data_IF_988150211460
#
_entry.id   IF_988150211460
#
_cell.length_a   1.000
_cell.length_b   1.000
_cell.length_c   1.000
_cell.angle_alpha   90.00
_cell.angle_beta   90.00
_cell.angle_gamma   90.00
#
_symmetry.space_group_name_H-M   'P 1'
#
loop_
_entity.id
_entity.type
_entity.pdbx_description
1 polymer ?
#
# COMPACT_ATOMS: atom_id res chain seq x y z
N UNK A 1 -8.76 24.55 -15.22
CA UNK A 1 -9.78 23.30 -15.93
C UNK A 1 -8.66 22.32 -17.02
N UNK A 2 -8.38 23.08 -17.68
CA UNK A 2 -7.26 21.85 -18.95
C UNK A 2 -6.15 21.36 -18.57
N UNK A 3 -5.77 21.49 -17.32
CA UNK A 3 -4.51 20.61 -16.35
C UNK A 3 -4.94 19.31 -15.83
N UNK A 4 -6.13 19.74 -15.12
CA UNK A 4 -6.61 18.70 -14.25
C UNK A 4 -7.41 17.82 -15.26
N UNK A 5 -8.07 18.69 -16.68
CA UNK A 5 -8.80 17.34 -17.63
C UNK A 5 -7.31 16.58 -18.24
N UNK A 6 -6.08 17.15 -18.23
CA UNK A 6 -4.95 16.20 -19.07
C UNK A 6 -4.06 15.21 -17.86
N UNK A 7 -4.29 15.94 -16.68
CA UNK A 7 -4.22 14.61 -16.01
C UNK A 7 -4.54 13.78 -15.84
N UNK A 8 -6.10 13.42 -16.05
CA UNK A 8 -7.28 12.82 -16.11
C UNK A 8 -6.96 12.25 -17.25
N UNK A 9 -6.94 12.73 -18.19
CA UNK A 9 -6.67 11.67 -19.48
C UNK A 9 -5.96 10.76 -19.77
N UNK A 10 -4.43 11.24 -18.94
CA UNK A 10 -3.23 10.55 -18.67
C UNK A 10 -3.48 9.11 -17.75
N UNK A 11 -4.75 9.31 -16.96
CA UNK A 11 -4.71 8.33 -15.64
C UNK A 11 -5.79 6.99 -16.76
N UNK A 12 -6.39 7.74 -17.91
CA UNK A 12 -7.22 6.52 -18.56
C UNK A 12 -6.77 6.14 -19.91
N UNK A 13 -4.93 6.16 -19.81
CA UNK A 13 -4.46 5.93 -21.39
C UNK A 13 -4.24 4.11 -20.68
N UNK A 14 -4.28 3.46 -21.37
CA UNK A 14 -3.07 2.17 -21.40
C UNK A 14 -2.25 1.96 -20.38
N UNK A 15 -1.66 1.27 -19.54
CA UNK A 15 -0.65 1.17 -18.34
C UNK A 15 -0.59 -0.02 -18.51
N UNK A 16 0.26 -0.24 -19.13
CA UNK A 16 0.84 -2.02 -19.39
C UNK A 16 1.13 -2.65 -18.11
N UNK A 17 1.82 -1.87 -17.13
CA UNK A 17 2.09 -2.44 -15.69
C UNK A 17 0.59 -2.86 -15.06
N UNK A 18 -0.11 -2.13 -15.08
CA UNK A 18 -1.40 -2.52 -14.51
C UNK A 18 -1.88 -3.38 -15.79
N UNK A 19 -1.96 -3.84 -16.63
CA UNK A 19 -2.16 -4.73 -17.64
C UNK A 19 -1.50 -5.74 -16.95
N UNK A 20 0.09 -5.86 -17.06
CA UNK A 20 0.19 -7.27 -16.23
C UNK A 20 -0.21 -7.74 -14.91
N UNK A 21 -0.59 -6.95 -14.43
CA UNK A 21 -1.14 -7.23 -12.67
C UNK A 21 -2.27 -7.28 -13.23
N UNK A 22 -3.24 -7.19 -14.02
CA UNK A 22 -4.71 -7.69 -14.06
C UNK A 22 -4.45 -8.85 -14.82
N UNK A 23 -3.60 -9.16 -15.82
CA UNK A 23 -3.22 -10.26 -16.35
C UNK A 23 -3.19 -11.34 -15.65
N UNK A 24 -2.26 -10.95 -14.30
CA UNK A 24 -1.15 -12.12 -13.26
C UNK A 24 -2.50 -12.36 -12.32
N UNK A 25 -3.31 -11.29 -12.19
CA UNK A 25 -4.78 -11.99 -11.14
C UNK A 25 -5.72 -13.24 -11.89
N UNK A 26 -6.09 -12.36 -13.14
CA UNK A 26 -6.99 -13.26 -13.90
C UNK A 26 -6.07 -14.60 -13.97
N UNK A 27 -4.73 -15.17 -14.54
CA UNK A 27 -4.47 -16.15 -14.63
C UNK A 27 -4.28 -17.16 -13.54
N UNK A 28 -4.15 -16.38 -12.35
CA UNK A 28 -3.68 -16.94 -11.21
C UNK A 28 -4.83 -17.35 -10.53
N UNK A 29 -6.24 -16.53 -10.69
CA UNK A 29 -7.70 -16.88 -10.40
C UNK A 29 -8.34 -18.33 -11.11
N UNK A 30 -7.89 -18.51 -12.27
CA UNK A 30 -8.43 -18.91 -13.49
C UNK A 30 -7.70 -20.66 -12.96
N UNK A 31 -6.25 -20.74 -12.97
CA UNK A 31 -5.44 -21.47 -12.60
C UNK A 31 -5.46 -22.33 -11.59
N UNK A 32 -6.05 -21.39 -10.24
CA UNK A 32 -6.20 -21.95 -8.77
C UNK A 32 -7.62 -22.78 -9.00
N UNK A 33 -8.65 -21.92 -9.27
CA UNK A 33 -10.19 -22.35 -9.56
C UNK A 33 -10.24 -23.70 -10.62
N UNK A 34 -9.99 -23.69 -11.42
CA UNK A 34 -10.15 -24.59 -12.47
C UNK A 34 -9.19 -25.72 -12.65
N UNK A 35 -8.37 -25.55 -12.06
CA UNK A 35 -6.68 -26.99 -12.31
C UNK A 35 -6.60 -27.35 -11.17
N UNK A 36 -5.88 -26.58 -9.79
CA UNK A 36 -5.79 -26.76 -8.63
C UNK A 36 -6.52 -27.58 -7.91
N UNK A 37 -7.95 -26.53 -7.38
CA UNK A 37 -8.47 -27.10 -6.81
C UNK A 37 -9.26 -28.29 -7.26
N UNK A 38 -9.58 -28.53 -8.98
CA UNK A 38 -10.44 -29.53 -9.53
C UNK A 38 -9.22 -31.16 -9.09
N UNK A 39 -7.87 -30.62 -9.35
CA UNK A 39 -6.95 -31.64 -9.61
C UNK A 39 -7.22 -32.52 -7.87
N UNK A 40 -7.08 -31.41 -7.01
CA UNK A 40 -6.82 -31.87 -6.04
C UNK A 40 -8.02 -32.46 -5.18
N UNK A 41 -8.86 -31.59 -4.91
CA UNK A 41 -10.42 -31.62 -4.28
C UNK A 41 -11.31 -32.12 -5.03
N UNK A 42 -11.46 -32.32 -6.33
CA UNK A 42 -12.26 -31.85 -7.34
C UNK A 42 -13.29 -30.95 -6.81
N UNK A 43 -13.84 -30.23 -8.43
CA UNK A 43 -14.06 -28.35 -8.10
C UNK A 43 -15.57 -28.45 -7.77
N UNK A 44 -16.26 -29.98 -8.03
CA UNK A 44 -17.99 -30.09 -7.81
C UNK A 44 -17.55 -31.05 -6.32
N UNK A 45 -16.56 -31.17 -5.59
CA UNK A 45 -16.98 -31.42 -4.26
C UNK A 45 -17.09 -30.74 -3.22
N UNK A 46 -17.99 -31.15 -2.18
CA UNK A 46 -17.93 -29.95 -1.15
C UNK A 46 -16.52 -29.21 -0.18
N UNK A 47 -15.71 -30.27 -0.23
CA UNK A 47 -14.20 -29.04 -0.04
C UNK A 47 -13.88 -28.42 -1.61
N UNK A 48 -13.82 -28.88 -2.56
CA UNK A 48 -13.66 -27.88 -3.73
C UNK A 48 -14.91 -26.93 -3.75
N UNK A 49 -15.85 -27.13 -4.08
CA UNK A 49 -16.59 -25.52 -3.48
C UNK A 49 -16.16 -24.72 -2.85
N UNK A 50 -16.22 -25.36 -1.03
CA UNK A 50 -15.49 -24.01 -0.51
C UNK A 50 -14.57 -23.58 -0.56
N UNK A 51 -13.45 -24.14 -1.08
CA UNK A 51 -12.10 -23.41 -1.61
C UNK A 51 -12.57 -22.02 -2.29
N UNK A 52 -13.16 -22.86 -3.60
CA UNK A 52 -13.52 -21.65 -4.65
C UNK A 52 -13.69 -20.67 -4.29
N UNK A 53 -15.27 -20.69 -3.48
CA UNK A 53 -15.86 -19.60 -2.69
C UNK A 53 -14.97 -19.01 -1.88
N UNK A 54 -14.17 -19.21 -1.28
CA UNK A 54 -13.22 -18.67 0.11
C UNK A 54 -12.26 -17.69 -1.01
N UNK A 55 -11.78 -18.54 -2.11
CA UNK A 55 -10.84 -17.97 -3.19
C UNK A 55 -11.33 -17.25 -4.14
N UNK A 56 -12.60 -17.26 -4.62
CA UNK A 56 -13.37 -15.99 -5.31
C UNK A 56 -13.60 -14.89 -4.69
N UNK A 57 -13.98 -14.89 -3.47
CA UNK A 57 -13.99 -13.59 -2.35
C UNK A 57 -12.42 -13.26 -1.98
N UNK A 58 -11.56 -13.63 -1.54
CA UNK A 58 -10.13 -13.16 -1.52
C UNK A 58 -10.08 -12.46 -2.68
N UNK A 59 -10.06 -13.11 -4.09
CA UNK A 59 -10.05 -12.44 -5.20
C UNK A 59 -10.48 -11.20 -5.70
N UNK A 60 -12.22 -11.45 -5.41
CA UNK A 60 -12.90 -9.86 -5.52
C UNK A 60 -11.90 -8.95 -4.94
N UNK A 61 -12.34 -9.36 -3.36
CA UNK A 61 -11.41 -8.64 -2.80
C UNK A 61 -10.06 -7.51 -3.38
N UNK A 62 -9.48 -8.05 -3.14
CA UNK A 62 -8.16 -7.77 -4.06
C UNK A 62 -7.98 -6.80 -5.78
N UNK A 63 -9.31 -7.92 -6.06
CA UNK A 63 -9.42 -7.22 -7.70
C UNK A 63 -10.42 -5.39 -7.24
N UNK A 64 -10.86 -5.55 -6.15
CA UNK A 64 -11.59 -4.44 -5.47
C UNK A 64 -10.68 -3.59 -4.88
N UNK A 65 -10.03 -3.44 -3.94
CA UNK A 65 -8.82 -2.47 -4.18
C UNK A 65 -8.23 -2.43 -4.68
N UNK A 66 -7.24 -3.20 -5.77
CA UNK A 66 -6.48 -2.48 -6.60
C UNK A 66 -6.73 -1.72 -7.55
N UNK A 67 -8.46 -1.86 -7.74
CA UNK A 67 -9.18 -1.02 -8.94
C UNK A 67 -9.51 -0.01 -7.95
N UNK A 68 -9.33 0.14 -6.73
CA UNK A 68 -9.86 1.23 -6.49
C UNK A 68 -7.96 2.36 -5.66
N UNK A 69 -7.01 1.18 -5.85
CA UNK A 69 -6.08 1.85 -5.92
C UNK A 69 -5.45 2.80 -6.83
N UNK A 70 -5.71 2.34 -7.84
CA UNK A 70 -5.36 2.85 -9.88
C UNK A 70 -6.39 4.07 -9.47
N UNK A 71 -7.19 4.15 -8.98
CA UNK A 71 -8.34 5.19 -9.34
C UNK A 71 -8.47 6.32 -8.69
N UNK A 72 -8.07 6.07 -7.03
CA UNK A 72 -8.85 6.96 -6.09
C UNK A 72 -7.61 7.78 -6.28
N UNK A 73 -7.79 9.16 -5.88
CA UNK A 73 -6.92 10.69 -6.10
C UNK A 73 -5.84 10.15 -4.65
N UNK A 74 -5.13 10.11 -4.72
CA UNK A 74 -3.68 9.96 -3.60
C UNK A 74 -4.13 11.03 -2.83
N UNK A 75 -4.63 11.98 -2.90
CA UNK A 75 -4.55 13.60 -2.09
C UNK A 75 -3.84 14.59 -2.16
N UNK A 76 -4.01 15.77 -3.12
CA UNK A 76 -3.69 16.66 -3.11
C UNK A 76 -3.49 18.14 -2.71
N UNK A 77 -2.12 18.74 -2.49
CA UNK A 77 -1.98 20.28 -1.59
C UNK A 77 -2.97 21.01 -2.00
N UNK A 78 -3.99 21.48 -1.69
CA UNK A 78 -4.98 22.58 -2.10
C UNK A 78 -3.77 23.77 -2.67
N UNK A 79 -4.09 24.74 -3.60
CA UNK A 79 -3.20 25.75 -4.06
C UNK A 79 -3.92 26.95 -2.94
N UNK A 80 -4.63 26.92 -2.50
CA UNK A 80 -4.96 27.77 -1.16
C UNK A 80 -4.04 27.61 -0.05
N UNK A 81 -3.58 26.54 0.53
CA UNK A 81 -2.58 26.16 1.06
C UNK A 81 -1.41 27.22 2.12
N UNK A 82 -1.69 27.67 2.67
CA UNK A 82 -0.42 28.29 3.80
C UNK A 82 -0.13 28.14 4.76
N UNK A 83 0.84 28.10 5.36
CA UNK A 83 1.33 27.70 5.98
C UNK A 83 1.12 28.64 7.55
N UNK A 84 0.63 28.12 8.57
CA UNK A 84 0.01 29.52 9.58
C UNK A 84 1.16 29.61 10.37
N UNK A 85 1.78 30.44 10.01
CA UNK A 85 3.38 30.68 10.71
C UNK A 85 3.05 31.49 12.31
N UNK A 86 1.50 31.90 12.46
CA UNK A 86 1.47 32.49 14.00
C UNK A 86 0.92 31.32 14.94
N UNK A 87 0.58 30.17 14.39
CA UNK A 87 -0.08 28.94 14.98
C UNK A 87 1.01 27.85 16.02
N UNK A 88 1.20 28.87 17.08
CA UNK A 88 2.15 28.00 17.96
C UNK A 88 1.86 26.66 18.23
N UNK A 89 0.54 26.12 18.38
CA UNK A 89 0.29 24.72 18.48
C UNK A 89 0.62 23.93 17.38
N UNK A 90 1.46 24.22 16.22
CA UNK A 90 2.28 23.57 14.90
C UNK A 90 3.61 24.29 15.15
N UNK A 91 4.39 23.18 16.22
CA UNK A 91 5.85 23.82 16.36
C UNK A 91 7.16 22.90 15.52
N UNK A 92 5.97 21.73 14.72
CA UNK A 92 6.74 21.78 13.30
C UNK A 92 6.54 21.93 11.95
N UNK A 93 6.74 23.06 11.72
CA UNK A 93 6.74 23.27 10.10
C UNK A 93 7.76 22.44 9.82
N UNK A 94 7.66 21.29 9.28
CA UNK A 94 8.88 20.46 8.96
C UNK A 94 9.95 21.46 8.60
N UNK A 95 10.55 21.69 9.23
CA UNK A 95 12.00 22.99 8.27
C UNK A 95 12.78 21.83 8.03
N UNK A 96 13.09 21.50 6.69
CA UNK A 96 14.04 20.59 5.85
C UNK A 96 15.26 21.39 5.80
N UNK A 97 15.17 22.74 5.61
CA UNK A 97 16.25 24.07 4.85
C UNK A 97 17.07 23.70 6.59
N UNK A 98 18.03 23.94 5.97
CA UNK A 98 18.95 24.62 7.14
C UNK A 98 18.78 26.12 7.36
N UNK A 99 17.98 26.91 8.15
CA UNK A 99 17.78 28.39 8.40
C UNK A 99 16.32 28.52 8.56
N UNK A 100 15.55 27.29 8.72
CA UNK A 100 14.19 28.05 9.06
C UNK A 100 13.22 28.06 8.34
N UNK A 101 13.43 28.06 7.16
CA UNK A 101 12.50 28.41 6.22
C UNK A 101 11.11 26.96 5.64
N UNK A 102 10.64 27.51 5.36
CA UNK A 102 8.99 27.00 5.39
C UNK A 102 9.30 26.09 3.79
N UNK A 103 8.81 24.87 3.88
CA UNK A 103 8.58 23.99 2.86
C UNK A 103 7.79 24.90 1.31
N UNK A 104 8.69 25.16 0.36
CA UNK A 104 8.03 25.25 -1.17
C UNK A 104 7.93 24.26 -1.98
N UNK A 105 7.26 24.40 -3.27
CA UNK A 105 7.34 23.85 -4.19
C UNK A 105 7.46 24.51 -5.22
N UNK A 106 8.86 24.64 -5.65
CA UNK A 106 9.18 25.72 -6.92
C UNK A 106 8.58 24.80 -8.24
N UNK A 107 8.17 23.82 -8.83
CA UNK A 107 7.65 23.42 -9.57
C UNK A 107 5.55 23.43 -9.57
N UNK A 108 5.42 23.42 -8.81
CA UNK A 108 3.99 23.56 -8.18
C UNK A 108 3.57 25.36 -7.73
N UNK A 109 4.69 26.11 -7.53
CA UNK A 109 4.21 27.42 -7.06
C UNK A 109 3.07 27.83 -5.78
N UNK A 110 3.81 26.50 -4.93
CA UNK A 110 3.13 26.70 -3.50
C UNK A 110 3.78 25.98 -2.41
N UNK A 111 3.51 26.20 -0.84
CA UNK A 111 3.63 25.62 0.24
C UNK A 111 3.68 23.82 -0.24
N UNK A 112 4.10 23.81 0.98
CA UNK A 112 3.55 22.21 1.27
C UNK A 112 3.86 22.14 2.45
N UNK A 113 2.20 21.31 3.24
CA UNK A 113 2.56 20.88 4.23
C UNK A 113 3.47 19.79 4.75
N UNK A 114 3.24 19.12 6.21
CA UNK A 114 4.15 17.99 6.37
C UNK A 114 3.65 17.21 5.60
N UNK A 115 5.09 15.97 5.26
CA UNK A 115 5.07 15.46 5.24
C UNK A 115 4.09 15.01 3.43
N UNK A 116 4.57 16.01 2.80
CA UNK A 116 3.75 16.35 1.64
C UNK A 116 5.64 16.40 0.43
N UNK A 117 4.90 15.99 -0.66
CA UNK A 117 6.15 15.51 -1.30
C UNK A 117 5.39 15.63 -2.98
N UNK A 118 6.61 16.10 -3.64
CA UNK A 118 5.87 16.45 -5.03
C UNK A 118 6.65 15.39 -5.90
N UNK A 119 5.44 14.71 -6.70
CA UNK A 119 5.68 13.08 -7.51
C UNK A 119 5.87 13.88 -8.73
N UNK A 120 7.43 13.68 -9.14
CA UNK A 120 7.63 13.91 -10.70
C UNK A 120 7.00 13.35 -11.99
N UNK A 121 6.38 12.01 -11.97
CA UNK A 121 5.65 11.04 -12.22
C UNK A 121 4.01 11.96 -12.72
N UNK A 122 3.41 12.37 -11.46
CA UNK A 122 2.73 12.78 -11.28
C UNK A 122 1.97 14.36 -11.70
N UNK A 123 3.63 14.88 -11.71
CA UNK A 123 3.98 16.52 -11.80
C UNK A 123 2.71 17.35 -11.08
N UNK A 124 2.85 16.39 -9.23
CA UNK A 124 2.00 17.45 -8.48
C UNK A 124 2.57 17.01 -7.08
N UNK A 125 2.56 17.74 -5.79
CA UNK A 125 2.25 17.48 -4.73
C UNK A 125 1.10 16.43 -3.82
N UNK A 126 1.67 15.56 -3.66
CA UNK A 126 0.80 14.60 -3.12
C UNK A 126 0.63 15.19 -1.58
N UNK A 127 -0.02 14.84 -0.72
CA UNK A 127 -0.24 14.75 1.19
C UNK A 127 0.14 13.11 1.04
N UNK A 128 0.95 13.40 2.27
CA UNK A 128 1.44 12.10 3.09
C UNK A 128 1.82 11.24 2.07
N UNK A 129 3.07 11.64 0.57
CA UNK A 129 3.56 11.02 0.03
C UNK A 129 3.85 9.89 0.90
N UNK A 130 3.99 8.43 0.12
CA UNK A 130 4.85 6.83 0.24
C UNK A 130 5.50 7.24 -0.89
N UNK A 131 4.80 6.91 -2.01
CA UNK A 131 5.58 6.41 -3.12
C UNK A 131 4.52 7.04 -4.57
N UNK A 132 5.54 6.48 -5.77
CA UNK A 132 4.77 6.67 -7.15
C UNK A 132 4.56 4.94 -7.25
N UNK A 133 3.65 4.57 -7.38
CA UNK A 133 3.80 3.05 -7.70
C UNK A 133 3.11 2.42 -9.00
N UNK A 134 4.41 2.04 -9.88
CA UNK A 134 4.00 1.55 -11.21
C UNK A 134 3.14 0.73 -11.56
N UNK A 135 2.93 -0.09 -10.78
CA UNK A 135 1.92 -1.40 -10.75
C UNK A 135 0.09 -0.78 -10.60
N UNK A 136 0.68 0.43 -9.87
CA UNK A 136 -1.10 0.72 -9.83
C UNK A 136 -1.43 2.30 -10.64
N UNK A 137 0.10 2.47 -11.55
CA UNK A 137 -0.03 3.59 -11.95
C UNK A 137 -0.67 4.71 -11.75
N UNK A 138 -0.25 5.01 -10.34
CA UNK A 138 -0.38 6.16 -9.65
C UNK A 138 -0.05 6.36 -8.25
N UNK A 139 0.24 7.76 -7.87
CA UNK A 139 0.57 7.28 -6.35
C UNK A 139 -0.15 6.89 -4.88
N UNK A 140 0.79 6.19 -4.33
CA UNK A 140 0.22 5.93 -2.96
C UNK A 140 0.44 7.30 -1.66
N UNK A 141 -0.63 7.60 -1.00
CA UNK A 141 -0.55 9.04 -0.37
C UNK A 141 -1.15 8.77 0.70
N UNK A 142 -1.99 9.85 1.25
CA UNK A 142 -2.69 10.30 2.38
C UNK A 142 -4.26 9.36 1.71
N UNK A 143 -4.71 9.80 0.93
CA UNK A 143 -5.95 9.41 0.65
C UNK A 143 -6.64 7.84 0.45
N UNK A 144 -5.52 7.18 -0.37
CA UNK A 144 -5.23 6.24 -0.95
C UNK A 144 -4.38 4.97 -0.19
N UNK A 145 -3.42 5.68 0.83
CA UNK A 145 -2.44 4.73 1.67
C UNK A 145 -3.29 3.38 1.90
N UNK A 146 -4.54 2.87 3.07
CA UNK A 146 -5.19 2.52 3.61
C UNK A 146 -5.83 1.41 2.26
N UNK A 147 -6.27 1.82 1.11
CA UNK A 147 -6.21 0.88 -0.01
C UNK A 147 -5.65 0.50 -0.68
N UNK A 148 -4.61 0.96 -0.97
CA UNK A 148 -2.99 0.03 -1.56
C UNK A 148 -2.53 -0.92 -0.19
N UNK A 149 -2.59 -0.67 1.37
CA UNK A 149 -2.03 -1.57 2.10
C UNK A 149 -3.07 -2.97 2.40
N UNK A 150 -4.35 -3.19 1.87
CA UNK A 150 -5.54 -3.98 1.95
C UNK A 150 -5.37 -4.52 0.75
N UNK A 151 -4.94 -4.18 -0.64
CA UNK A 151 -4.93 -4.39 -1.52
C UNK A 151 -3.30 -5.39 -1.61
N UNK A 152 -2.42 -5.16 -1.02
CA UNK A 152 -1.30 -5.86 -1.05
C UNK A 152 -1.39 -7.25 0.06
N UNK A 153 -2.25 -6.38 1.03
CA UNK A 153 -2.73 -8.05 2.57
C UNK A 153 -3.64 -8.94 1.13
N UNK A 154 -4.84 -8.37 0.67
CA UNK A 154 -5.11 -9.71 -0.49
C UNK A 154 -4.29 -10.22 -1.07
N UNK A 155 -3.28 -9.78 -1.76
CA UNK A 155 -2.99 -9.65 -3.05
C UNK A 155 -1.38 -11.08 -1.92
N UNK A 156 -1.02 -11.03 -1.38
CA UNK A 156 -0.07 -11.66 -0.20
C UNK A 156 -1.30 -13.28 -0.13
N UNK A 157 -2.44 -12.91 1.04
CA UNK A 157 -3.54 -13.70 1.29
C UNK A 157 -4.17 -14.42 -0.02
N UNK A 158 -4.14 -13.89 -1.50
CA UNK A 158 -4.61 -15.22 -2.71
C UNK A 158 -3.15 -15.78 -3.44
N UNK A 159 -2.18 -15.35 -3.57
CA UNK A 159 -0.90 -15.91 -3.80
C UNK A 159 -0.25 -16.60 -2.91
N UNK A 160 -0.51 -16.79 -1.53
CA UNK A 160 -0.08 -17.82 -0.49
C UNK A 160 -1.18 -19.07 -0.48
N UNK A 161 -3.04 -18.79 -0.53
CA UNK A 161 -3.67 -20.03 -0.66
C UNK A 161 -3.32 -20.45 -1.86
N UNK A 162 -3.07 -19.55 -3.43
CA UNK A 162 -2.91 -20.32 -4.64
C UNK A 162 -1.52 -21.55 -4.29
N UNK A 163 -0.46 -21.00 -3.87
CA UNK A 163 0.24 -21.87 -3.82
C UNK A 163 0.28 -23.33 -3.00
N UNK A 164 -0.15 -22.46 -1.92
CA UNK A 164 -1.17 -24.01 -0.98
C UNK A 164 -1.34 -24.73 -1.83
N UNK A 165 -2.25 -24.06 -2.61
CA UNK A 165 -3.14 -25.55 -3.73
C UNK A 165 -2.38 -26.32 -4.21
N UNK A 166 -1.46 -25.52 -5.12
CA UNK A 166 -0.34 -25.78 -6.11
C UNK A 166 0.07 -26.89 -5.61
N UNK A 167 0.91 -26.62 -4.32
CA UNK A 167 1.56 -27.92 -3.81
C UNK A 167 0.91 -29.12 -3.38
N UNK A 168 -0.28 -28.86 -3.08
CA UNK A 168 -1.41 -29.87 -2.53
C UNK A 168 -1.95 -31.05 -4.02
N UNK A 169 -2.41 -30.03 -5.44
CA UNK A 169 -2.53 -30.66 -6.38
C UNK A 169 -0.78 -31.03 -6.94
N UNK A 170 -0.13 -31.07 -6.98
CA UNK A 170 0.98 -31.13 -7.65
C UNK A 170 1.45 -32.95 -6.53
N UNK A 171 1.43 -32.77 -5.30
CA UNK A 171 1.65 -34.05 -4.41
C UNK A 171 0.41 -35.03 -4.59
N UNK A 172 -0.81 -34.50 -4.97
CA UNK A 172 -1.93 -35.39 -5.40
C UNK A 172 -1.68 -36.59 -6.48
N UNK A 173 -1.42 -35.19 -7.82
CA UNK A 173 -1.24 -35.90 -8.60
C UNK A 173 0.12 -36.95 -8.84
N UNK A 174 1.32 -36.47 -7.97
CA UNK A 174 2.70 -37.60 -7.93
C UNK A 174 2.32 -38.81 -7.05
N UNK A 175 1.18 -38.39 -6.37
CA UNK A 175 0.74 -39.69 -5.55
C UNK A 175 -0.20 -40.94 -6.08
N UNK A 176 -0.88 -40.17 -7.69
CA UNK A 176 -2.05 -40.91 -8.14
C UNK A 176 -1.69 -41.48 -9.49
N UNK A 177 -0.48 -41.34 -9.61
CA UNK A 177 0.35 -41.20 -11.30
C UNK A 177 0.62 -42.12 -12.30
N UNK A 178 -0.02 -43.10 -12.18
CA UNK A 178 -0.12 -44.34 -12.97
C UNK A 178 -0.76 -44.45 -14.53
N UNK A 179 -1.49 -43.24 -14.56
CA UNK A 179 -2.16 -43.34 -15.95
C UNK A 179 -2.64 -42.05 -17.08
N UNK A 180 -2.28 -40.67 -16.58
CA UNK A 180 -2.49 -39.12 -17.09
C UNK A 180 -1.65 -38.68 -18.33
N UNK A 181 -1.06 -39.05 -19.33
CA UNK A 181 -0.43 -38.07 -19.95
C UNK A 181 -1.26 -37.00 -20.65
N UNK A 182 -1.21 -36.06 -19.78
CA UNK A 182 -1.41 -34.86 -20.58
C UNK A 182 -0.51 -33.11 -20.18
N UNK A 183 0.05 -33.39 -21.43
CA UNK A 183 1.26 -32.59 -21.03
C UNK A 183 0.69 -31.11 -20.82
N UNK A 184 -0.66 -30.74 -21.35
CA UNK A 184 -1.09 -29.28 -20.80
C UNK A 184 -0.86 -29.10 -19.22
N UNK A 185 -1.75 -30.01 -18.71
CA UNK A 185 -1.28 -29.31 -17.13
C UNK A 185 0.05 -29.36 -16.65
N UNK A 186 0.72 -29.80 -17.27
CA UNK A 186 2.37 -29.68 -16.51
C UNK A 186 2.92 -28.60 -17.03
N UNK A 187 2.27 -28.10 -18.00
CA UNK A 187 3.16 -26.59 -18.72
C UNK A 187 2.19 -25.38 -17.59
N UNK A 188 0.77 -25.59 -17.39
CA UNK A 188 0.22 -24.96 -15.81
C UNK A 188 0.87 -25.07 -14.86
N UNK A 189 1.34 -26.00 -14.29
CA UNK A 189 2.03 -26.31 -13.08
C UNK A 189 3.40 -25.06 -12.97
N UNK A 190 4.39 -25.74 -13.89
CA UNK A 190 5.61 -24.99 -14.40
C UNK A 190 5.88 -23.33 -14.15
N UNK A 191 4.46 -22.91 -15.27
CA UNK A 191 4.31 -21.35 -15.40
C UNK A 191 3.80 -20.44 -13.99
N UNK A 192 2.68 -21.48 -13.61
CA UNK A 192 2.49 -21.00 -12.40
C UNK A 192 3.13 -21.07 -11.38
N UNK A 193 4.13 -22.29 -10.54
CA UNK A 193 5.37 -21.83 -10.04
C UNK A 193 6.06 -21.25 -10.48
N UNK A 194 6.40 -20.46 -11.47
CA UNK A 194 7.29 -19.92 -11.57
C UNK A 194 7.10 -18.45 -11.74
N UNK A 195 5.70 -18.27 -11.96
CA UNK A 195 4.98 -17.22 -11.19
C UNK A 195 4.84 -16.84 -9.76
N UNK A 196 4.01 -17.79 -9.11
CA UNK A 196 3.52 -17.62 -7.83
C UNK A 196 4.25 -17.68 -6.41
N UNK A 197 5.61 -18.21 -6.92
CA UNK A 197 7.43 -18.28 -5.83
C UNK A 197 7.47 -17.11 -5.63
N UNK A 198 7.92 -16.14 -6.42
CA UNK A 198 8.72 -14.92 -6.70
C UNK A 198 7.86 -14.22 -6.62
N UNK A 199 6.52 -14.03 -6.85
CA UNK A 199 5.77 -13.27 -6.73
C UNK A 199 4.77 -13.19 -5.53
N UNK A 200 5.08 -14.10 -4.35
CA UNK A 200 4.43 -14.24 -3.31
C UNK A 200 5.42 -13.99 -1.87
N UNK A 201 6.93 -14.10 -2.77
CA UNK A 201 8.47 -13.73 -1.60
C UNK A 201 8.06 -12.63 -1.64
N UNK A 202 7.80 -11.75 -3.06
CA UNK A 202 7.90 -9.88 -3.32
C UNK A 202 7.06 -9.30 -2.37
N UNK A 203 5.57 -9.95 -2.46
CA UNK A 203 4.42 -9.37 -1.95
C UNK A 203 4.88 -9.43 -0.49
N UNK A 204 4.96 -10.69 -0.18
CA UNK A 204 4.96 -10.65 1.29
C UNK A 204 6.26 -9.98 2.05
N UNK A 205 7.29 -9.75 1.32
CA UNK A 205 8.38 -8.59 1.67
C UNK A 205 7.91 -6.82 1.68
N UNK A 206 7.15 -6.64 0.41
CA UNK A 206 6.31 -5.50 0.73
C UNK A 206 5.54 -5.44 1.85
N UNK A 207 4.62 -6.49 2.06
CA UNK A 207 3.46 -6.34 3.10
C UNK A 207 4.37 -6.14 4.63
N UNK A 208 5.69 -6.74 4.74
CA UNK A 208 6.38 -6.98 5.57
C UNK A 208 6.96 -5.55 6.00
N UNK A 209 7.54 -4.72 4.49
CA UNK A 209 7.87 -3.34 4.89
C UNK A 209 6.57 -2.47 5.19
N UNK A 210 5.58 -2.65 4.39
CA UNK A 210 4.15 -1.87 5.35
C UNK A 210 4.17 -1.56 6.02
N UNK A 211 3.92 -3.09 6.81
CA UNK A 211 3.92 -3.11 8.35
C UNK A 211 4.84 -2.36 9.08
N UNK A 212 5.61 -2.86 9.39
CA UNK A 212 6.74 -2.54 9.84
C UNK A 212 6.80 -0.16 9.80
N UNK A 213 6.59 0.03 8.57
CA UNK A 213 5.87 1.67 8.35
C UNK A 213 4.86 1.97 8.98
N UNK A 214 3.42 1.33 9.24
CA UNK A 214 2.47 1.81 9.63
C UNK A 214 3.03 2.04 11.11
N UNK A 215 3.68 0.82 11.69
CA UNK A 215 4.22 0.42 13.32
C UNK A 215 4.36 1.90 13.81
N UNK A 216 5.81 2.20 12.87
CA UNK A 216 6.42 3.67 13.18
C UNK A 216 6.32 4.99 13.03
N UNK A 217 5.03 4.94 11.93
CA UNK A 217 4.01 6.08 11.49
C UNK A 217 4.96 6.65 10.30
N UNK A 218 5.63 6.04 9.71
CA UNK A 218 6.58 6.31 8.38
C UNK A 218 6.03 6.30 7.11
N UNK A 219 6.37 7.43 6.38
CA UNK A 219 6.18 6.81 5.09
C UNK A 219 7.53 6.20 4.35
N UNK A 220 7.45 6.12 3.13
CA UNK A 220 8.79 5.01 2.70
C UNK A 220 9.62 6.21 2.17
N UNK A 221 9.35 7.36 2.14
CA UNK A 221 10.43 8.61 1.84
C UNK A 221 10.43 9.54 3.08
N UNK A 222 9.66 8.84 4.36
CA UNK A 222 10.34 9.74 5.58
C UNK A 222 11.20 8.58 6.15
N UNK A 223 11.35 7.44 6.34
CA UNK A 223 12.01 6.02 6.43
C UNK A 223 13.33 6.77 5.64
N UNK A 224 13.87 7.04 4.87
CA UNK A 224 14.60 7.65 4.42
C UNK A 224 15.45 8.62 4.75
N UNK A 225 14.76 9.62 4.80
CA UNK A 225 14.82 10.42 5.25
C UNK A 225 15.42 10.78 6.87
N UNK A 226 14.91 9.89 7.52
CA UNK A 226 14.92 9.69 9.20
C UNK A 226 16.29 8.83 9.07
N UNK A 227 16.30 8.18 8.41
CA UNK A 227 18.02 7.30 8.35
C UNK A 227 19.14 8.21 8.30
N UNK A 228 18.87 9.30 7.38
CA UNK A 228 20.03 10.52 7.27
C UNK A 228 20.20 11.18 8.62
N UNK A 229 18.64 11.73 8.99
CA UNK A 229 18.68 12.62 10.61
C UNK A 229 18.96 11.84 11.38
N UNK A 230 19.14 10.20 11.87
CA UNK A 230 19.39 9.46 13.27
C UNK A 230 20.90 9.51 12.66
N UNK A 231 21.88 9.29 11.39
CA UNK A 231 23.43 8.92 11.27
C UNK A 231 23.87 10.66 11.51
N UNK A 232 23.07 11.86 11.58
CA UNK A 232 23.16 13.43 11.61
C UNK A 232 23.27 13.27 13.57
N UNK A 233 22.17 12.89 14.15
CA UNK A 233 21.94 12.78 15.23
C UNK A 233 23.09 12.14 16.16
N UNK A 234 22.96 11.02 15.56
CA UNK A 234 24.10 10.20 16.43
C UNK A 234 25.44 10.64 16.55
N UNK A 235 25.91 11.86 15.39
CA UNK A 235 27.14 12.26 14.91
C UNK A 235 26.79 13.67 16.39
N UNK A 236 26.11 14.03 16.26
CA UNK A 236 25.67 14.85 17.63
C UNK A 236 25.35 14.59 18.60
N UNK A 237 25.30 13.23 18.81
CA UNK A 237 25.58 12.66 21.10
C UNK A 237 23.40 13.28 21.06
N UNK A 238 22.93 13.07 19.86
CA UNK A 238 21.35 13.34 19.84
C UNK A 238 20.58 11.92 19.31
N UNK A 239 19.82 11.49 20.50
CA UNK A 239 18.87 10.64 19.92
C UNK A 239 17.91 11.07 19.00
N UNK A 240 17.98 10.68 17.71
CA UNK A 240 16.64 11.11 16.82
C UNK A 240 14.98 10.49 17.34
N UNK A 241 14.35 10.35 17.45
CA UNK A 241 12.99 10.24 17.57
C UNK A 241 12.20 10.40 16.44
N UNK A 242 11.45 9.97 15.54
CA UNK A 242 10.62 10.06 14.62
C UNK A 242 9.47 11.05 14.94
N UNK A 243 8.77 12.41 14.67
CA UNK A 243 7.95 13.14 15.39
C UNK A 243 6.28 12.27 15.60
N UNK A 244 6.34 11.78 14.00
CA UNK A 244 4.60 11.25 13.98
C UNK A 244 4.75 9.47 14.67
N UNK A 245 5.95 9.49 15.28
CA UNK A 245 5.75 8.15 16.00
C UNK A 245 4.93 8.16 17.16
N UNK A 246 3.51 7.91 17.58
CA UNK A 246 3.29 7.73 19.01
C UNK A 246 2.62 6.57 19.20
N UNK A 247 3.41 5.87 18.90
CA UNK A 247 3.01 4.52 19.66
C UNK A 247 2.29 3.30 18.62
N UNK A 248 2.69 2.07 18.71
CA UNK A 248 2.06 1.14 17.72
C UNK A 248 0.56 1.38 16.97
N UNK A 249 -0.65 1.44 18.62
CA UNK A 249 -1.69 1.57 18.32
C UNK A 249 -2.63 2.89 18.10
N UNK A 250 -1.80 3.60 18.47
CA UNK A 250 -2.26 5.18 17.58
C UNK A 250 -1.79 5.17 15.99
N UNK A 251 -0.71 4.62 15.97
CA UNK A 251 0.09 4.51 14.44
C UNK A 251 -0.81 3.40 13.49
N UNK A 252 -1.30 2.55 14.13
CA UNK A 252 -2.07 1.90 13.52
C UNK A 252 -3.94 2.17 12.90
N UNK A 253 -4.24 3.06 14.35
CA UNK A 253 -5.30 3.72 14.14
C UNK A 253 -5.49 4.48 13.32
N UNK A 254 -4.50 5.26 13.15
CA UNK A 254 -4.20 6.65 12.39
C UNK A 254 -3.94 5.99 10.73
N UNK A 255 -4.10 5.05 10.19
CA UNK A 255 -3.76 4.65 9.24
C UNK A 255 -5.09 3.50 8.92
N UNK A 256 -5.31 2.53 9.41
CA UNK A 256 -6.51 1.47 9.41
C UNK A 256 -7.42 2.18 10.20
N UNK A 257 -8.24 3.18 11.07
CA UNK A 257 -8.71 3.46 11.65
C UNK A 257 -9.20 3.20 13.11
N UNK A 258 -10.39 3.51 13.17
CA UNK A 258 -10.32 3.38 15.39
C UNK A 258 -11.52 2.19 14.90
N UNK A 259 -11.80 1.67 14.02
CA UNK A 259 -12.58 0.68 13.88
C UNK A 259 -11.83 -1.14 13.42
N UNK A 260 -11.82 -1.86 14.51
CA UNK A 260 -10.38 -2.83 13.91
C UNK A 260 -11.25 -3.82 13.26
N UNK A 261 -12.74 -3.69 13.15
CA UNK A 261 -13.39 -4.35 12.82
C UNK A 261 -13.85 -4.32 11.04
N UNK A 262 -13.23 -3.03 10.70
CA UNK A 262 -13.23 -2.50 9.26
C UNK A 262 -11.59 -2.01 8.68
N UNK A 263 -10.88 -2.49 9.69
CA UNK A 263 -9.13 -2.49 8.86
C UNK A 263 -8.96 -3.25 7.54
N UNK A 264 -9.78 -4.52 7.09
CA UNK A 264 -9.68 -5.03 6.55
C UNK A 264 -10.47 -4.68 5.17
N UNK A 265 -11.58 -4.00 5.70
CA UNK A 265 -12.39 -2.87 4.61
C UNK A 265 -11.75 -1.67 4.20
N UNK A 266 -11.73 -1.98 2.91
CA UNK A 266 -11.02 -0.92 1.53
C UNK A 266 -11.97 0.23 1.77
N UNK A 267 -12.14 0.96 2.69
CA UNK A 267 -12.84 2.37 3.21
C UNK A 267 -11.61 3.54 3.64
N UNK A 268 -11.72 4.78 3.68
CA UNK A 268 -10.82 5.61 3.88
C UNK A 268 -11.30 6.78 4.60
N UNK A 269 -12.79 6.73 4.59
CA UNK A 269 -13.80 7.62 5.57
C UNK A 269 -13.40 8.44 6.57
N UNK A 270 -12.38 7.51 7.62
CA UNK A 270 -12.01 7.97 8.78
C UNK A 270 -10.56 9.13 9.06
N UNK A 271 -9.94 9.09 7.90
CA UNK A 271 -8.86 10.47 7.46
C UNK A 271 -9.20 11.11 7.40
N UNK A 272 -8.36 12.41 7.93
CA UNK A 272 -9.02 13.65 7.98
C UNK A 272 -8.10 14.55 6.74
N UNK A 273 -8.00 15.82 6.76
CA UNK A 273 -7.64 16.82 5.44
C UNK A 273 -6.11 16.53 5.21
N UNK A 274 -5.44 15.40 5.66
CA UNK A 274 -4.10 15.43 5.60
C UNK A 274 -2.85 16.50 5.39
N UNK A 275 -3.30 17.53 5.84
CA UNK A 275 -2.80 19.02 6.23
C UNK A 275 -2.25 19.40 7.42
N UNK A 276 -2.37 18.26 8.46
CA UNK A 276 -1.64 17.96 9.88
C UNK A 276 -2.01 17.24 10.22
N UNK A 277 -1.18 16.38 10.90
CA UNK A 277 -0.84 15.64 12.10
C UNK A 277 -0.25 15.86 13.07
N UNK A 278 -0.79 14.60 14.35
CA UNK A 278 -0.62 14.77 15.39
C UNK A 278 0.59 14.25 15.60
N UNK A 279 1.62 15.02 16.07
CA UNK A 279 2.98 14.76 16.45
C UNK A 279 3.48 14.30 18.17
N UNK A 280 4.45 13.72 18.81
CA UNK A 280 5.11 13.43 19.86
C UNK A 280 4.97 14.97 20.71
N UNK A 281 4.94 15.89 20.19
CA UNK A 281 4.66 17.41 20.76
C UNK A 281 4.01 18.01 21.47
N UNK A 282 2.48 17.44 20.60
CA UNK A 282 1.20 17.99 21.32
C UNK A 282 1.10 16.85 22.59
N UNK A 283 1.42 15.21 22.55
CA UNK A 283 1.63 14.69 23.84
C UNK A 283 1.86 15.58 24.84
N UNK A 284 3.23 16.30 24.46
CA UNK A 284 4.07 16.84 26.01
C UNK A 284 3.49 18.33 26.43
N UNK A 285 2.85 19.08 25.40
CA UNK A 285 1.91 20.03 25.85
C UNK A 285 0.68 19.72 26.44
N UNK A 286 -0.19 18.96 26.17
CA UNK A 286 -1.53 18.43 26.62
C UNK A 286 -1.10 18.02 28.30
N UNK A 287 0.36 17.42 28.81
CA UNK A 287 0.79 17.19 30.20
C UNK A 287 0.69 18.01 30.83
N UNK A 288 1.93 19.52 30.64
CA UNK A 288 1.80 20.30 31.21
C UNK A 288 0.61 21.68 31.55
N UNK A 289 -0.32 21.17 30.77
CA UNK A 289 -1.85 22.30 31.04
C UNK A 289 -2.58 21.35 31.80
N UNK A 290 -2.32 20.41 32.49
CA UNK A 290 -3.38 19.88 33.62
C UNK A 290 -2.61 19.98 34.76
N UNK A 291 -1.80 20.72 35.33
CA UNK A 291 -1.17 20.93 36.33
C UNK A 291 -1.26 22.46 36.86
#
# INVERSE_FOLDING_TARGET
>A
MAEKAKQQQQRFAFSFPVTVVVSAIAYIYISTVFVFIDRWLGLFSSPGIANAVVFTFIAFMSVFSYRSAVFMDPGQVPSTYSPDVEDTQTPIHEIKRKGGDLRYCQKCSHYKPPRAHHCRVCKRCVLRMDHHCIWINNCVGHANYKIFFIFVTYAVIACIYSLVLLVGSLAYDGLWDEEKNDGSFRTVYVISGLLLVPLSIALCVLLGWHIYLILHNNTTLEYYEGVRALWLAEKGGSIYKHPYDLGPYENLTSVLGPNILSWLWPTANHIGSGLRFRTVYDLTKGASTSK
#
